data_IF_564662452275
#
_entry.id   IF_564662452275
#
_cell.length_a   1.000
_cell.length_b   1.000
_cell.length_c   1.000
_cell.angle_alpha   90.00
_cell.angle_beta   90.00
_cell.angle_gamma   90.00
#
_symmetry.space_group_name_H-M   'P 1'
#
loop_
_entity.id
_entity.type
_entity.pdbx_description
1 polymer ?
#
# COMPACT_ATOMS: atom_id res chain seq x y z
N UNK A 1 -40.64 -9.96 33.66
CA UNK A 1 -39.67 -10.88 34.84
C UNK A 1 -38.05 -10.53 33.97
N UNK A 2 -37.11 -10.24 35.11
CA UNK A 2 -36.07 -10.29 35.13
C UNK A 2 -35.34 -11.46 34.44
N UNK A 3 -34.87 -11.40 33.55
CA UNK A 3 -33.84 -12.27 33.37
C UNK A 3 -32.61 -12.45 33.95
N UNK A 4 -32.51 -13.77 34.59
CA UNK A 4 -31.26 -14.26 34.84
C UNK A 4 -30.32 -15.18 34.56
N UNK A 5 -28.77 -15.06 34.89
CA UNK A 5 -28.02 -15.87 33.46
C UNK A 5 -28.72 -17.20 33.72
N UNK A 6 -28.61 -17.87 34.71
CA UNK A 6 -29.06 -19.20 35.49
C UNK A 6 -30.38 -19.38 34.65
N UNK A 7 -31.40 -18.96 34.39
CA UNK A 7 -32.33 -19.58 33.70
C UNK A 7 -32.11 -19.37 32.18
N UNK A 8 -30.85 -18.46 31.91
CA UNK A 8 -30.50 -18.40 30.37
C UNK A 8 -30.08 -19.81 30.18
N UNK A 9 -29.08 -20.48 30.84
CA UNK A 9 -28.12 -21.48 30.97
C UNK A 9 -28.93 -22.54 30.57
N UNK A 10 -29.69 -22.71 31.97
CA UNK A 10 -30.84 -23.61 31.84
C UNK A 10 -31.58 -23.92 30.25
N UNK A 11 -32.21 -22.73 29.65
CA UNK A 11 -32.42 -23.10 28.61
C UNK A 11 -31.82 -23.40 27.38
N UNK A 12 -30.21 -22.79 27.34
CA UNK A 12 -29.07 -23.36 26.84
C UNK A 12 -29.52 -24.39 26.50
N UNK A 13 -29.01 -25.27 27.85
CA UNK A 13 -28.85 -26.53 27.90
C UNK A 13 -29.56 -27.25 28.10
N UNK A 14 -30.57 -27.49 28.42
CA UNK A 14 -31.82 -28.04 28.11
C UNK A 14 -31.75 -28.06 25.87
N UNK A 15 -31.53 -27.34 25.63
CA UNK A 15 -31.29 -27.43 24.60
C UNK A 15 -30.46 -27.43 23.45
N UNK A 16 -29.25 -28.26 24.21
CA UNK A 16 -28.41 -28.74 23.46
C UNK A 16 -26.86 -27.84 23.41
N UNK A 17 -27.32 -26.96 24.17
CA UNK A 17 -26.07 -25.59 23.84
C UNK A 17 -25.36 -24.98 25.55
N UNK A 18 -24.19 -25.46 25.25
CA UNK A 18 -22.96 -25.30 26.67
C UNK A 18 -22.32 -24.18 26.97
N UNK A 19 -22.91 -23.14 27.57
CA UNK A 19 -21.98 -21.62 27.84
C UNK A 19 -20.72 -22.15 28.25
N UNK A 20 -19.55 -21.63 27.69
CA UNK A 20 -17.98 -21.46 27.73
C UNK A 20 -17.71 -20.50 28.65
N UNK A 21 -17.75 -19.76 27.72
CA UNK A 21 -16.92 -17.54 28.55
C UNK A 21 -18.05 -17.11 28.45
N UNK A 22 -18.12 -16.28 29.15
CA UNK A 22 -19.10 -14.73 29.38
C UNK A 22 -18.20 -13.37 29.59
N UNK A 23 -18.56 -12.86 28.36
CA UNK A 23 -17.74 -11.28 28.44
C UNK A 23 -18.30 -10.48 28.91
N UNK A 24 -18.15 -9.84 29.83
CA UNK A 24 -18.51 -8.64 30.31
C UNK A 24 -18.26 -7.16 29.95
N UNK A 25 -19.00 -6.06 30.28
CA UNK A 25 -18.76 -4.62 30.22
C UNK A 25 -19.53 -4.25 31.81
N UNK A 26 -18.70 -3.07 32.46
CA UNK A 26 -19.26 -2.46 33.42
C UNK A 26 -20.29 -3.10 34.69
N UNK A 27 -20.22 -4.79 34.67
CA UNK A 27 -20.77 -5.62 35.66
C UNK A 27 -21.78 -6.19 34.60
N UNK A 28 -22.17 -5.80 33.67
CA UNK A 28 -22.87 -6.33 32.82
C UNK A 28 -22.59 -7.72 31.61
N UNK A 29 -23.15 -8.68 31.36
CA UNK A 29 -22.82 -9.88 30.39
C UNK A 29 -23.44 -9.09 28.91
N UNK A 30 -22.47 -9.14 27.64
CA UNK A 30 -22.73 -8.76 26.71
C UNK A 30 -22.37 -9.67 25.67
N UNK A 31 -21.72 -10.74 26.04
CA UNK A 31 -21.41 -11.78 24.44
C UNK A 31 -21.31 -13.33 25.67
N UNK A 32 -21.97 -14.28 25.40
CA UNK A 32 -21.45 -15.62 25.60
C UNK A 32 -20.92 -16.20 24.43
N UNK A 33 -20.30 -17.05 25.23
CA UNK A 33 -19.65 -18.26 24.10
C UNK A 33 -20.46 -19.64 24.38
N UNK A 34 -21.17 -20.09 23.11
CA UNK A 34 -21.96 -21.03 22.99
C UNK A 34 -21.06 -22.39 22.40
N UNK A 35 -20.90 -23.18 23.02
CA UNK A 35 -21.07 -24.79 22.15
C UNK A 35 -22.10 -25.82 21.83
N UNK A 36 -22.04 -25.68 20.73
CA UNK A 36 -23.17 -27.31 20.86
C UNK A 36 -22.62 -28.11 20.97
N UNK A 37 -23.62 -29.07 21.58
CA UNK A 37 -23.08 -30.18 22.48
C UNK A 37 -22.85 -31.67 21.45
N UNK A 38 -24.09 -31.18 19.80
CA UNK A 38 -23.91 -32.26 19.36
C UNK A 38 -23.07 -32.14 18.42
N UNK A 39 -22.83 -31.17 17.87
CA UNK A 39 -22.35 -30.79 16.58
C UNK A 39 -20.67 -30.24 16.83
N UNK A 40 -20.76 -29.57 18.25
CA UNK A 40 -19.08 -28.76 18.79
C UNK A 40 -19.19 -27.62 17.97
N UNK A 41 -20.09 -27.52 17.01
CA UNK A 41 -20.07 -26.18 16.47
C UNK A 41 -20.09 -24.73 17.61
N UNK A 42 -19.09 -24.41 17.21
CA UNK A 42 -19.09 -22.53 18.59
C UNK A 42 -19.76 -21.48 17.94
N UNK A 43 -20.96 -20.53 18.78
CA UNK A 43 -21.43 -19.25 18.35
C UNK A 43 -21.05 -18.19 19.73
N UNK A 44 -21.60 -16.88 19.24
CA UNK A 44 -21.68 -16.47 20.15
C UNK A 44 -22.71 -15.72 20.34
N UNK A 45 -23.03 -15.57 21.34
CA UNK A 45 -24.90 -15.05 21.77
C UNK A 45 -24.44 -12.98 22.65
N UNK A 46 -25.06 -12.76 21.75
CA UNK A 46 -25.24 -11.59 21.77
C UNK A 46 -26.35 -11.25 22.81
N UNK A 47 -26.26 -10.06 23.92
CA UNK A 47 -27.15 -9.74 25.00
C UNK A 47 -27.41 -8.51 24.57
N UNK A 48 -28.68 -7.66 24.43
CA UNK A 48 -28.33 -6.41 24.05
C UNK A 48 -28.62 -5.71 25.37
N UNK A 49 -28.25 -4.31 25.08
CA UNK A 49 -27.97 -3.82 27.05
C UNK A 49 -29.51 -3.61 27.12
N UNK A 50 -30.55 -3.62 26.86
CA UNK A 50 -32.00 -3.39 26.98
C UNK A 50 -31.91 -4.54 28.25
N UNK A 51 -31.65 -5.71 28.10
CA UNK A 51 -31.88 -6.69 29.53
C UNK A 51 -30.97 -6.79 30.69
N UNK A 52 -30.21 -6.16 30.95
CA UNK A 52 -29.07 -5.57 31.45
C UNK A 52 -28.79 -6.83 32.94
N UNK A 53 -28.40 -7.72 32.72
CA UNK A 53 -28.17 -9.04 33.23
C UNK A 53 -26.56 -8.48 33.66
N UNK A 54 -26.66 -8.82 35.17
CA UNK A 54 -25.76 -8.53 36.06
C UNK A 54 -25.23 -9.71 36.17
N UNK A 55 -23.51 -9.44 35.78
CA UNK A 55 -22.21 -10.34 36.40
C UNK A 55 -22.44 -11.01 37.76
N UNK A 56 -22.93 -12.68 37.75
CA UNK A 56 -22.88 -13.31 38.68
C UNK A 56 -21.19 -13.59 39.06
N UNK A 57 -20.90 -14.39 40.27
CA UNK A 57 -19.53 -14.51 41.06
C UNK A 57 -19.43 -16.17 40.04
N UNK A 58 -19.46 -16.28 38.78
CA UNK A 58 -19.35 -17.26 38.47
C UNK A 58 -17.64 -17.40 37.34
N UNK A 59 -17.21 -18.39 37.42
CA UNK A 59 -16.12 -18.81 36.92
C UNK A 59 -16.01 -18.77 35.19
N UNK A 60 -15.15 -18.32 34.55
CA UNK A 60 -14.66 -18.01 33.11
C UNK A 60 -15.59 -16.69 32.41
N UNK A 61 -15.62 -15.84 33.16
CA UNK A 61 -16.03 -14.25 33.41
C UNK A 61 -14.91 -13.29 32.54
N UNK A 62 -14.09 -13.17 31.61
CA UNK A 62 -14.00 -11.73 31.03
C UNK A 62 -14.76 -10.61 31.11
N UNK A 63 -13.55 -9.87 31.63
CA UNK A 63 -13.68 -8.53 31.21
C UNK A 63 -13.41 -7.95 29.61
N UNK A 64 -14.18 -6.93 29.22
CA UNK A 64 -13.98 -6.59 28.10
C UNK A 64 -13.93 -5.11 27.59
N UNK A 65 -13.26 -4.50 26.92
CA UNK A 65 -13.17 -2.76 26.55
C UNK A 65 -13.01 -2.83 25.62
N UNK A 66 -13.71 -1.37 24.67
CA UNK A 66 -13.80 -1.21 23.33
C UNK A 66 -12.34 -0.15 23.55
N UNK A 67 -12.28 -0.81 21.78
CA UNK A 67 -10.66 -0.39 21.48
C UNK A 67 -11.30 0.48 19.74
N UNK A 68 -11.16 1.76 20.24
CA UNK A 68 -11.45 2.83 18.79
C UNK A 68 -9.89 2.32 18.00
N UNK A 69 -10.39 1.62 16.74
CA UNK A 69 -8.37 1.80 15.69
C UNK A 69 -9.02 2.79 14.74
N UNK A 70 -8.06 3.17 14.48
CA UNK A 70 -7.92 4.41 13.60
C UNK A 70 -7.38 3.85 12.22
N UNK A 71 -8.72 3.85 11.29
CA UNK A 71 -8.53 3.72 10.07
C UNK A 71 -7.67 3.68 9.28
N UNK A 72 -7.19 5.00 9.25
CA UNK A 72 -6.32 5.74 8.50
C UNK A 72 -4.86 5.24 7.37
N UNK A 73 -5.04 4.07 7.59
CA UNK A 73 -3.95 2.81 6.97
C UNK A 73 -4.15 3.14 5.39
N UNK A 74 -3.28 3.92 4.42
CA UNK A 74 -3.09 3.50 3.79
C UNK A 74 -2.56 2.78 2.67
N UNK A 75 -3.22 1.57 1.88
CA UNK A 75 -2.73 0.30 1.47
C UNK A 75 -1.11 0.60 0.76
N UNK A 76 -0.67 1.32 0.06
CA UNK A 76 0.55 1.26 -0.40
C UNK A 76 1.12 1.62 0.80
N UNK A 77 1.13 2.83 1.61
CA UNK A 77 2.04 3.02 2.79
C UNK A 77 2.53 1.97 3.55
N UNK A 78 0.99 0.93 3.79
CA UNK A 78 1.19 0.44 5.22
C UNK A 78 2.15 -0.71 4.65
N UNK A 79 2.33 -1.21 3.46
CA UNK A 79 3.10 -2.37 2.76
C UNK A 79 4.17 -1.81 2.21
N UNK A 80 4.11 -1.05 1.62
CA UNK A 80 5.95 0.02 1.06
C UNK A 80 6.60 0.15 2.55
N UNK A 81 5.97 -0.33 3.82
CA UNK A 81 7.09 0.26 4.66
C UNK A 81 7.80 2.18 4.06
N UNK A 82 7.70 2.71 5.17
CA UNK A 82 9.39 3.51 5.65
C UNK A 82 10.04 2.94 4.63
N UNK A 83 10.84 3.11 3.39
CA UNK A 83 11.83 2.30 3.21
C UNK A 83 13.39 2.20 4.11
N UNK A 84 13.41 1.70 4.88
CA UNK A 84 14.51 1.20 5.93
C UNK A 84 15.95 1.63 5.07
N UNK A 85 16.31 2.80 5.03
CA UNK A 85 17.52 3.31 3.96
C UNK A 85 18.24 2.36 3.63
N UNK A 86 18.98 1.80 5.28
CA UNK A 86 19.71 0.87 5.62
C UNK A 86 19.32 -0.28 4.67
N UNK A 87 18.41 -0.64 4.21
CA UNK A 87 17.57 -2.29 3.39
C UNK A 87 17.92 -2.01 1.88
N UNK A 88 17.58 -0.64 1.40
CA UNK A 88 17.37 -1.00 -0.07
C UNK A 88 19.31 -0.04 -0.47
N UNK A 89 20.11 -0.09 0.32
CA UNK A 89 21.65 0.74 -0.20
C UNK A 89 21.99 -0.91 0.17
N UNK A 90 21.70 -1.72 0.52
CA UNK A 90 22.69 -3.02 0.43
C UNK A 90 21.72 -4.01 -1.05
N UNK A 91 20.99 -3.71 -1.59
CA UNK A 91 20.21 -4.33 -2.50
C UNK A 91 21.07 -3.31 -3.58
N UNK A 92 21.63 -2.28 -3.73
CA UNK A 92 22.26 -2.02 -4.97
C UNK A 92 24.04 -2.02 -4.67
N UNK A 93 24.38 -2.26 -3.63
CA UNK A 93 25.74 -2.50 -3.46
C UNK A 93 26.19 -3.96 -3.63
N UNK A 94 25.87 -4.86 -4.22
CA UNK A 94 26.52 -5.86 -4.74
C UNK A 94 27.74 -5.26 -5.56
N UNK A 95 28.65 -4.11 -5.39
CA UNK A 95 30.18 -4.14 -6.21
C UNK A 95 31.21 -4.30 -4.98
N UNK A 96 31.88 -4.99 -5.21
CA UNK A 96 32.98 -5.15 -3.56
C UNK A 96 33.65 -3.58 -3.75
N UNK A 97 34.18 -3.59 -2.30
CA UNK A 97 35.51 -3.47 -1.83
C UNK A 97 35.80 -3.61 -0.60
N UNK A 98 36.59 -3.89 0.20
CA UNK A 98 36.81 -4.28 1.67
C UNK A 98 37.58 -2.54 2.41
N UNK A 99 37.74 -3.17 3.80
CA UNK A 99 38.16 -2.23 4.73
C UNK A 99 37.47 -0.55 5.10
N UNK A 100 37.11 -0.76 6.39
CA UNK A 100 37.71 0.34 7.06
C UNK A 100 36.66 -0.37 9.28
N UNK A 101 37.51 -0.70 9.75
CA UNK A 101 36.70 -1.25 10.95
C UNK A 101 36.73 -0.02 12.14
N UNK A 102 36.85 1.08 11.96
CA UNK A 102 37.08 2.21 12.49
C UNK A 102 35.96 3.12 12.37
N UNK A 103 34.79 2.90 11.29
CA UNK A 103 33.44 3.57 11.66
C UNK A 103 32.62 2.25 12.25
N UNK A 104 32.98 1.37 12.85
CA UNK A 104 32.06 0.65 13.15
C UNK A 104 31.10 1.33 14.70
N UNK A 105 32.43 1.72 15.07
CA UNK A 105 32.28 2.33 17.10
C UNK A 105 31.26 3.98 16.65
N UNK A 106 31.48 5.10 15.43
CA UNK A 106 30.15 5.91 15.87
C UNK A 106 29.30 5.24 14.86
N UNK A 107 28.87 4.04 14.23
CA UNK A 107 28.07 3.85 14.19
C UNK A 107 27.29 2.93 15.23
N UNK A 108 27.47 2.35 16.09
CA UNK A 108 27.26 2.07 17.18
C UNK A 108 26.60 2.81 18.28
N UNK A 109 27.52 3.90 18.18
CA UNK A 109 26.74 4.60 19.01
C UNK A 109 25.63 5.52 18.70
N UNK A 110 25.39 6.03 17.27
CA UNK A 110 24.16 6.45 16.87
C UNK A 110 23.04 5.44 16.62
N UNK A 111 23.18 4.25 16.75
CA UNK A 111 22.10 2.78 16.96
C UNK A 111 21.41 3.08 18.38
N UNK A 112 21.97 3.85 19.40
CA UNK A 112 21.79 4.10 21.14
C UNK A 112 20.78 5.33 21.34
N UNK A 113 20.96 5.98 19.86
CA UNK A 113 20.68 7.37 20.59
C UNK A 113 18.98 7.68 19.78
N UNK A 114 18.04 6.01 20.23
CA UNK A 114 16.78 6.39 20.12
C UNK A 114 16.42 6.78 21.03
N UNK A 115 15.29 7.50 21.30
CA UNK A 115 14.40 8.12 22.59
C UNK A 115 13.27 6.86 22.83
N UNK A 116 13.61 5.79 23.73
CA UNK A 116 12.82 4.43 24.11
C UNK A 116 11.40 5.55 24.28
N UNK A 117 10.24 5.63 23.42
CA UNK A 117 8.84 5.51 23.61
C UNK A 117 8.12 5.10 24.38
N UNK A 118 8.35 5.11 25.35
CA UNK A 118 7.16 3.72 26.34
C UNK A 118 5.80 4.39 26.14
N UNK A 119 4.82 3.29 25.51
CA UNK A 119 4.11 3.07 25.30
C UNK A 119 4.31 1.71 24.18
N UNK A 120 4.79 0.25 24.80
CA UNK A 120 4.61 -1.22 24.04
C UNK A 120 3.10 -1.41 24.37
N UNK A 121 2.54 -1.05 23.25
CA UNK A 121 1.75 -1.60 22.07
C UNK A 121 2.30 -2.93 20.82
N UNK A 122 2.43 -4.28 20.94
CA UNK A 122 3.10 -4.41 20.16
C UNK A 122 2.92 -4.09 18.76
N UNK A 123 3.54 -3.64 17.81
CA UNK A 123 3.39 -2.70 16.61
C UNK A 123 2.53 -3.91 15.67
N UNK A 124 2.83 -4.92 15.62
CA UNK A 124 2.41 -6.32 14.79
C UNK A 124 1.53 -6.58 15.13
N UNK A 125 0.24 -6.38 16.63
CA UNK A 125 -1.09 -6.43 17.08
C UNK A 125 -2.05 -5.48 16.20
N UNK A 126 -1.39 -4.64 16.53
CA UNK A 126 -2.46 -3.14 15.92
C UNK A 126 -2.14 -3.72 14.14
N UNK A 127 -1.15 -4.02 13.27
CA UNK A 127 -1.99 -4.02 11.92
C UNK A 127 -2.73 -5.50 11.77
N UNK A 128 -2.61 -6.40 12.88
CA UNK A 128 -3.24 -7.54 12.28
C UNK A 128 -4.96 -7.27 12.70
N UNK A 129 -5.01 -6.28 13.68
CA UNK A 129 -6.28 -5.74 13.70
C UNK A 129 -6.58 -5.00 12.69
N UNK A 130 -6.07 -3.99 12.49
CA UNK A 130 -6.44 -3.23 11.04
C UNK A 130 -6.75 -4.13 10.13
N UNK A 131 -5.64 -5.31 9.49
CA UNK A 131 -6.45 -6.59 8.85
C UNK A 131 -7.55 -7.15 9.40
N UNK A 132 -8.07 -7.71 10.19
CA UNK A 132 -9.26 -8.41 10.61
C UNK A 132 -10.33 -6.88 10.69
N UNK A 133 -10.08 -5.57 10.66
CA UNK A 133 -11.42 -4.71 10.25
C UNK A 133 -11.52 -4.37 9.36
N UNK A 134 -10.33 -4.69 8.28
CA UNK A 134 -10.73 -4.59 6.88
C UNK A 134 -11.37 -6.01 6.42
N UNK A 135 -10.92 -7.01 6.69
CA UNK A 135 -11.63 -8.41 6.97
C UNK A 135 -13.07 -8.29 6.60
N UNK A 136 -13.55 -7.99 8.02
CA UNK A 136 -14.77 -7.57 8.97
C UNK A 136 -15.77 -6.65 7.43
N UNK A 137 -15.05 -5.24 7.40
CA UNK A 137 -15.65 -4.83 6.15
C UNK A 137 -16.65 -5.25 5.25
N UNK A 138 -15.18 -6.30 4.58
CA UNK A 138 -16.07 -7.18 3.55
C UNK A 138 -16.77 -8.20 4.06
N UNK A 139 -16.74 -8.60 4.79
CA UNK A 139 -17.53 -10.16 5.39
C UNK A 139 -18.84 -9.22 5.58
N UNK A 140 -19.43 -7.75 5.77
CA UNK A 140 -20.47 -7.33 6.15
C UNK A 140 -21.35 -7.18 5.11
N UNK A 141 -20.91 -7.56 4.04
CA UNK A 141 -22.00 -7.38 2.96
C UNK A 141 -22.52 -9.03 2.55
N UNK A 142 -21.97 -9.83 3.25
CA UNK A 142 -22.16 -11.39 3.01
C UNK A 142 -23.68 -11.30 4.51
N UNK A 143 -23.47 -10.99 5.40
CA UNK A 143 -24.28 -11.20 6.64
C UNK A 143 -25.42 -10.19 6.87
N UNK A 144 -25.73 -8.50 5.64
CA UNK A 144 -26.07 -7.59 5.76
C UNK A 144 -27.79 -7.84 6.21
N UNK A 145 -28.25 -8.97 4.94
CA UNK A 145 -29.97 -9.08 5.09
C UNK A 145 -30.34 -10.11 5.93
N UNK A 146 -29.31 -10.53 6.77
CA UNK A 146 -29.92 -12.14 7.65
C UNK A 146 -29.19 -11.69 9.08
N UNK A 147 -30.20 -12.48 10.55
CA UNK A 147 -29.85 -11.94 11.55
C UNK A 147 -28.77 -12.46 12.26
N UNK A 148 -27.99 -13.93 11.55
CA UNK A 148 -26.78 -13.41 12.11
C UNK A 148 -25.63 -12.92 11.72
N UNK A 149 -24.48 -12.60 12.46
CA UNK A 149 -23.65 -11.55 12.09
C UNK A 149 -22.50 -12.49 12.53
N UNK A 150 -21.29 -11.71 12.32
CA UNK A 150 -19.74 -12.37 12.03
C UNK A 150 -19.13 -11.78 13.23
N UNK A 151 -18.27 -12.62 13.97
CA UNK A 151 -16.85 -12.04 14.91
C UNK A 151 -16.12 -12.71 14.47
N UNK A 152 -14.98 -12.04 14.26
CA UNK A 152 -13.40 -12.73 14.42
C UNK A 152 -12.87 -12.76 15.85
N UNK A 153 -12.18 -13.65 16.12
CA UNK A 153 -11.17 -13.67 17.80
C UNK A 153 -10.18 -14.08 17.20
N UNK A 154 -9.08 -13.11 17.81
CA UNK A 154 -7.81 -13.37 17.87
C UNK A 154 -6.80 -12.86 18.91
N UNK A 155 -5.92 -13.51 19.28
CA UNK A 155 -5.44 -13.55 20.29
C UNK A 155 -6.21 -12.46 21.52
N UNK A 156 -6.01 -11.71 21.97
CA UNK A 156 -6.93 -10.30 22.54
C UNK A 156 -7.87 -9.92 22.38
N UNK A 157 -8.39 -9.96 21.80
CA UNK A 157 -9.29 -8.93 20.61
C UNK A 157 -10.60 -10.09 20.06
N UNK A 158 -11.34 -9.28 20.51
CA UNK A 158 -13.15 -9.87 19.85
C UNK A 158 -13.20 -8.54 18.68
N UNK A 159 -13.18 -8.47 17.58
CA UNK A 159 -14.09 -8.15 16.81
C UNK A 159 -15.35 -8.36 15.96
N UNK A 160 -16.58 -7.77 16.10
CA UNK A 160 -17.71 -8.23 15.61
C UNK A 160 -18.49 -6.98 14.44
N UNK A 161 -19.46 -7.67 13.94
CA UNK A 161 -20.60 -6.66 12.78
C UNK A 161 -21.75 -6.96 14.14
N UNK A 162 -22.42 -5.60 14.38
CA UNK A 162 -23.54 -5.22 14.85
C UNK A 162 -24.68 -5.17 14.07
N UNK A 163 -25.94 -4.91 14.75
CA UNK A 163 -26.88 -5.18 13.80
C UNK A 163 -27.06 -4.05 13.01
N UNK A 164 -26.94 -2.97 13.23
CA UNK A 164 -26.37 -1.55 12.52
C UNK A 164 -25.34 -2.00 11.04
N UNK A 165 -24.97 -2.81 11.14
CA UNK A 165 -23.94 -3.27 10.03
C UNK A 165 -22.32 -2.43 10.56
N UNK A 166 -22.13 -2.09 12.16
CA UNK A 166 -20.89 -0.94 12.07
C UNK A 166 -20.44 -2.21 12.90
N UNK A 167 -18.67 -1.66 12.89
CA UNK A 167 -17.87 -2.83 13.36
C UNK A 167 -17.53 -2.82 14.77
N UNK A 168 -17.33 -3.36 15.92
CA UNK A 168 -16.68 -2.87 16.90
C UNK A 168 -15.80 -3.92 17.11
N UNK A 169 -15.36 -3.18 18.21
CA UNK A 169 -13.71 -4.33 18.29
C UNK A 169 -13.64 -4.11 19.92
N UNK A 170 -13.02 -5.22 20.57
CA UNK A 170 -13.02 -4.82 21.64
C UNK A 170 -11.38 -5.86 22.40
N UNK A 171 -10.52 -5.46 23.38
CA UNK A 171 -9.96 -6.17 23.75
C UNK A 171 -10.30 -7.16 25.35
N UNK A 172 -10.02 -8.28 25.07
CA UNK A 172 -10.05 -9.13 26.14
C UNK A 172 -9.33 -9.31 27.04
N UNK A 173 -9.77 -9.13 28.45
CA UNK A 173 -8.16 -9.27 29.25
C UNK A 173 -7.75 -10.81 29.71
N UNK A 174 -7.32 -11.16 29.82
CA UNK A 174 -6.59 -12.55 30.29
C UNK A 174 -6.82 -13.95 29.27
N UNK A 175 -6.61 -13.54 28.08
CA UNK A 175 -6.96 -14.79 26.92
C UNK A 175 -6.09 -14.31 25.87
N UNK A 176 -5.41 -16.18 26.51
CA UNK A 176 -4.47 -16.47 25.65
C UNK A 176 -4.89 -17.48 24.19
N UNK A 177 -5.28 -16.38 23.17
CA UNK A 177 -5.75 -17.59 21.99
C UNK A 177 -4.90 -17.03 20.55
N UNK A 178 -3.39 -17.98 20.12
CA UNK A 178 -2.96 -17.78 19.44
C UNK A 178 -3.49 -17.49 18.24
N UNK A 179 -4.82 -18.56 17.65
CA UNK A 179 -4.95 -18.53 16.51
C UNK A 179 -6.04 -17.79 16.19
N UNK A 180 -6.41 -17.19 15.04
CA UNK A 180 -7.98 -16.45 14.52
C UNK A 180 -8.94 -17.13 14.71
N UNK A 181 -9.96 -17.05 14.98
CA UNK A 181 -10.86 -17.87 15.38
C UNK A 181 -12.41 -17.10 14.54
N UNK A 182 -13.25 -17.49 13.54
CA UNK A 182 -14.37 -17.25 13.18
C UNK A 182 -15.50 -17.72 13.62
N UNK A 183 -16.69 -16.92 14.42
CA UNK A 183 -17.72 -17.35 14.73
C UNK A 183 -19.05 -16.32 14.38
N UNK A 184 -20.35 -17.24 14.69
CA UNK A 184 -21.25 -16.45 14.45
C UNK A 184 -21.96 -15.73 15.53
N UNK A 185 -22.09 -14.83 15.51
CA UNK A 185 -23.24 -14.24 16.84
C UNK A 185 -24.37 -14.15 16.39
N UNK A 186 -25.22 -14.84 17.08
CA UNK A 186 -26.95 -14.62 17.27
C UNK A 186 -27.29 -13.33 18.42
N UNK A 187 -28.46 -12.71 18.20
CA UNK A 187 -28.77 -11.49 18.98
C UNK A 187 -30.15 -12.57 20.06
N UNK A 188 -30.01 -11.89 21.17
CA UNK A 188 -30.92 -13.16 22.49
C UNK A 188 -32.27 -13.01 22.09
N UNK A 189 -32.78 -11.69 21.46
CA UNK A 189 -34.11 -12.12 20.72
C UNK A 189 -34.19 -13.15 19.51
N UNK A 190 -33.96 -12.69 17.91
CA UNK A 190 -33.57 -14.42 17.41
C UNK A 190 -33.47 -15.50 18.00
N UNK A 191 -33.04 -15.72 19.30
CA UNK A 191 -32.55 -17.14 20.14
C UNK A 191 -33.88 -17.29 20.39
N UNK A 192 -34.80 -16.03 21.48
CA UNK A 192 -36.02 -16.67 21.73
C UNK A 192 -36.71 -16.96 20.40
N UNK A 193 -37.43 -16.07 19.73
CA UNK A 193 -37.80 -16.35 18.34
C UNK A 193 -38.29 -17.69 17.93
N UNK A 194 -36.84 -18.11 17.52
CA UNK A 194 -36.40 -19.47 17.19
C UNK A 194 -36.43 -20.85 18.33
N UNK A 195 -35.98 -20.13 19.13
CA UNK A 195 -36.61 -21.85 20.30
C UNK A 195 -38.14 -21.29 20.56
N UNK A 196 -38.92 -20.54 20.47
CA UNK A 196 -40.24 -20.60 20.61
C UNK A 196 -41.35 -21.22 19.96
N UNK A 197 -40.97 -21.66 18.32
CA UNK A 197 -41.43 -22.83 17.62
C UNK A 197 -40.87 -23.83 18.54
N UNK A 198 -41.66 -25.17 19.27
CA UNK A 198 -41.70 -26.01 19.30
C UNK A 198 -40.99 -27.25 18.74
N UNK A 199 -41.10 -26.91 17.15
CA UNK A 199 -40.60 -27.85 16.60
C UNK A 199 -39.16 -27.80 15.83
N UNK A 200 -38.63 -26.72 15.91
CA UNK A 200 -37.31 -26.08 14.87
C UNK A 200 -35.69 -25.81 15.86
N UNK A 201 -35.43 -26.83 16.91
CA UNK A 201 -34.18 -26.89 17.41
C UNK A 201 -33.25 -26.84 16.66
N UNK A 202 -33.23 -27.97 15.14
CA UNK A 202 -32.06 -28.14 14.89
C UNK A 202 -31.99 -26.94 13.59
N UNK A 203 -33.04 -26.39 13.72
CA UNK A 203 -32.78 -25.06 12.91
C UNK A 203 -31.78 -24.11 13.03
N UNK A 204 -30.94 -23.73 14.20
CA UNK A 204 -30.34 -22.84 14.84
C UNK A 204 -29.06 -23.07 14.40
N UNK A 205 -28.94 -24.45 14.86
CA UNK A 205 -27.38 -25.29 13.92
C UNK A 205 -27.61 -24.89 12.95
N UNK A 206 -28.22 -25.83 11.94
CA UNK A 206 -28.88 -25.91 11.03
C UNK A 206 -28.36 -24.38 10.07
N UNK A 207 -28.77 -22.75 10.33
CA UNK A 207 -28.73 -21.90 10.29
C UNK A 207 -27.30 -21.34 10.28
N UNK A 208 -26.88 -21.95 11.03
CA UNK A 208 -25.08 -21.40 11.55
C UNK A 208 -23.89 -22.68 10.48
N UNK A 209 -24.34 -23.56 10.33
CA UNK A 209 -23.86 -24.52 9.09
C UNK A 209 -24.08 -23.83 8.03
N UNK A 210 -25.07 -23.14 7.73
CA UNK A 210 -25.64 -22.76 6.33
C UNK A 210 -25.08 -21.42 6.03
N UNK A 211 -24.50 -20.47 7.31
CA UNK A 211 -23.92 -19.05 7.11
C UNK A 211 -22.35 -19.46 6.69
N UNK A 212 -21.88 -20.16 7.50
CA UNK A 212 -20.50 -21.14 7.91
C UNK A 212 -20.05 -21.31 6.17
N UNK A 213 -20.68 -22.18 5.42
CA UNK A 213 -20.76 -22.45 4.41
C UNK A 213 -20.89 -21.56 3.11
N UNK A 214 -21.29 -20.27 3.56
CA UNK A 214 -22.09 -19.27 2.82
C UNK A 214 -20.69 -18.54 2.76
N UNK A 215 -20.03 -18.21 3.89
CA UNK A 215 -19.06 -17.66 4.06
C UNK A 215 -17.77 -18.31 3.57
N UNK A 216 -17.77 -19.55 3.66
CA UNK A 216 -16.33 -20.38 3.11
C UNK A 216 -16.41 -20.44 1.51
N UNK A 217 -17.83 -20.45 1.05
CA UNK A 217 -17.89 -20.53 -0.41
C UNK A 217 -17.56 -19.20 -1.41
N UNK A 218 -17.50 -17.87 -0.17
CA UNK A 218 -17.44 -16.97 -0.36
C UNK A 218 -15.92 -16.39 -0.91
N UNK A 219 -14.66 -17.36 0.11
CA UNK A 219 -14.07 -16.89 0.96
C UNK A 219 -13.05 -17.82 -0.58
N UNK A 220 -13.20 -19.69 -1.15
CA UNK A 220 -12.99 -19.86 -1.84
C UNK A 220 -12.82 -19.25 -3.72
N UNK A 221 -14.18 -18.99 -3.82
CA UNK A 221 -14.70 -18.14 -5.01
C UNK A 221 -13.28 -16.81 -5.19
N UNK A 222 -13.80 -15.83 -3.67
CA UNK A 222 -12.55 -15.26 -3.80
C UNK A 222 -11.13 -15.68 -4.19
N UNK A 223 -10.73 -16.27 -3.52
CA UNK A 223 -9.06 -16.74 -3.81
C UNK A 223 -8.99 -16.73 -5.15
N UNK A 224 -10.11 -17.91 -5.53
CA UNK A 224 -10.25 -18.35 -7.05
C UNK A 224 -9.83 -16.90 -7.98
N UNK A 225 -11.09 -16.16 -7.89
CA UNK A 225 -10.90 -15.04 -8.86
C UNK A 225 -9.88 -13.89 -8.30
N UNK A 226 -9.08 -13.97 -7.34
CA UNK A 226 -7.65 -13.50 -7.01
C UNK A 226 -6.67 -13.94 -7.70
N UNK A 227 -6.57 -15.14 -7.81
CA UNK A 227 -5.75 -15.94 -8.02
C UNK A 227 -5.52 -15.68 -9.77
N UNK A 228 -6.92 -15.70 -10.47
CA UNK A 228 -6.68 -15.05 -12.11
C UNK A 228 -6.62 -13.90 -12.24
N UNK A 229 -6.84 -12.74 -11.68
CA UNK A 229 -6.45 -11.67 -11.75
C UNK A 229 -4.95 -11.27 -11.74
N UNK A 230 -4.25 -11.97 -10.38
CA UNK A 230 -2.63 -11.97 -9.98
C UNK A 230 -1.92 -12.58 -12.06
N UNK A 231 -2.73 -13.97 -12.21
CA UNK A 231 -2.47 -14.16 -13.68
C UNK A 231 -2.42 -13.63 -14.43
N UNK A 232 -3.56 -12.51 -15.17
CA UNK A 232 -3.08 -11.54 -15.85
C UNK A 232 -2.21 -10.38 -15.54
N UNK A 233 -2.20 -10.31 -14.32
CA UNK A 233 -1.27 -9.11 -13.69
C UNK A 233 -0.32 -9.55 -14.44
N UNK A 234 0.38 -11.08 -13.84
CA UNK A 234 1.72 -11.50 -14.26
C UNK A 234 2.09 -11.65 -15.74
N UNK A 235 0.56 -11.71 -16.86
CA UNK A 235 0.91 -11.93 -18.08
C UNK A 235 1.08 -10.12 -18.72
N UNK A 236 0.40 -9.09 -17.97
CA UNK A 236 0.98 -7.74 -18.25
C UNK A 236 2.33 -7.62 -17.89
N UNK A 237 3.18 -8.01 -17.07
CA UNK A 237 3.93 -7.82 -16.71
C UNK A 237 5.25 -7.88 -17.60
N UNK A 238 4.77 -9.05 -18.13
CA UNK A 238 5.45 -9.32 -19.32
C UNK A 238 5.52 -8.72 -20.37
N UNK A 239 4.58 -7.65 -20.53
CA UNK A 239 4.57 -6.24 -21.61
C UNK A 239 5.53 -5.50 -20.92
N UNK A 240 6.24 -4.96 -19.83
CA UNK A 240 6.72 -4.36 -19.16
C UNK A 240 8.06 -4.23 -19.77
N UNK A 241 8.61 -5.24 -20.06
CA UNK A 241 9.97 -5.55 -21.29
C UNK A 241 9.93 -4.80 -22.12
N UNK A 242 8.67 -5.22 -23.05
CA UNK A 242 8.48 -4.49 -23.98
C UNK A 242 8.54 -3.26 -23.98
N UNK A 243 7.45 -2.64 -23.17
CA UNK A 243 7.76 -1.01 -23.03
C UNK A 243 8.97 -0.27 -22.54
N UNK A 244 9.88 -0.98 -21.77
CA UNK A 244 11.45 -0.81 -21.31
C UNK A 244 12.69 -0.53 -22.76
N UNK A 245 12.50 -1.84 -23.40
CA UNK A 245 13.10 -1.80 -24.71
C UNK A 245 12.82 -1.07 -25.66
N UNK A 246 11.27 -0.20 -26.03
CA UNK A 246 10.96 0.43 -26.86
C UNK A 246 11.16 2.18 -26.42
N UNK A 247 11.25 2.35 -25.26
CA UNK A 247 11.89 3.74 -24.06
C UNK A 247 13.24 3.65 -24.46
N UNK A 248 14.06 2.72 -24.05
CA UNK A 248 15.49 2.26 -24.43
C UNK A 248 15.92 2.67 -26.10
N UNK A 249 15.33 2.27 -26.90
CA UNK A 249 15.30 2.62 -28.04
C UNK A 249 15.19 4.04 -28.19
N UNK A 250 13.43 4.82 -27.89
CA UNK A 250 13.82 5.99 -27.93
C UNK A 250 15.03 6.85 -27.27
N UNK A 251 15.51 6.82 -26.24
CA UNK A 251 16.74 7.39 -25.58
C UNK A 251 17.96 7.43 -26.98
N UNK A 252 17.85 6.19 -27.46
CA UNK A 252 19.12 6.00 -28.51
C UNK A 252 18.85 6.78 -29.38
N UNK A 253 17.61 7.22 -30.04
CA UNK A 253 16.94 8.16 -31.09
C UNK A 253 17.82 9.72 -30.50
N UNK A 254 16.83 9.77 -29.37
CA UNK A 254 17.61 11.26 -29.12
C UNK A 254 19.00 11.19 -28.45
N UNK A 255 20.20 10.63 -28.36
CA UNK A 255 21.44 10.58 -28.03
C UNK A 255 22.05 10.56 -30.03
N UNK A 256 21.44 10.07 -30.93
CA UNK A 256 22.04 10.02 -32.14
C UNK A 256 21.41 11.37 -32.70
N UNK A 257 20.38 12.40 -32.31
CA UNK A 257 20.38 13.12 -32.69
C UNK A 257 21.06 14.47 -31.91
N UNK A 258 21.44 14.29 -30.79
CA UNK A 258 22.26 15.24 -30.05
C UNK A 258 23.60 15.06 -30.93
N UNK A 259 24.28 14.03 -31.01
CA UNK A 259 25.75 13.54 -31.69
C UNK A 259 25.25 14.53 -33.14
N UNK A 260 24.33 14.19 -33.88
CA UNK A 260 24.24 14.97 -34.92
C UNK A 260 23.97 16.56 -34.98
N UNK A 261 23.79 17.06 -33.78
CA UNK A 261 23.78 18.33 -34.00
C UNK A 261 24.92 19.12 -33.59
N UNK A 262 25.53 18.36 -32.73
CA UNK A 262 27.12 18.62 -32.17
C UNK A 262 27.72 19.03 -33.39
N UNK A 263 27.67 17.73 -34.25
CA UNK A 263 28.91 18.24 -35.32
C UNK A 263 28.04 19.22 -36.19
N UNK A 264 27.24 19.10 -36.44
CA UNK A 264 26.14 20.49 -36.88
C UNK A 264 27.22 21.95 -36.30
N UNK A 265 26.85 22.18 -35.22
CA UNK A 265 27.25 22.71 -34.34
C UNK A 265 28.59 23.32 -34.61
N UNK A 266 29.70 22.44 -34.43
CA UNK A 266 31.13 22.34 -34.69
C UNK A 266 31.08 22.76 -36.26
N UNK A 267 30.42 22.46 -36.84
CA UNK A 267 30.62 22.72 -38.52
C UNK A 267 30.45 24.12 -39.11
N UNK A 268 30.02 24.88 -38.14
CA UNK A 268 29.51 26.31 -37.96
C UNK A 268 30.87 27.10 -37.61
N UNK A 269 31.50 26.81 -36.59
CA UNK A 269 32.50 27.21 -35.90
C UNK A 269 33.73 27.41 -37.08
N UNK A 270 34.11 27.06 -37.68
CA UNK A 270 35.33 27.40 -38.91
C UNK A 270 34.62 28.29 -39.82
N UNK A 271 33.76 28.46 -40.38
CA UNK A 271 33.18 29.46 -41.40
C UNK A 271 32.96 30.51 -40.61
N UNK A 272 32.56 30.72 -39.55
CA UNK A 272 32.17 31.82 -38.26
C UNK A 272 33.51 32.60 -38.07
N UNK A 273 34.77 31.47 -37.53
CA UNK A 273 36.19 32.47 -37.88
C UNK A 273 36.28 32.89 -38.99
N UNK A 274 36.21 32.11 -39.87
CA UNK A 274 37.09 32.58 -41.56
C UNK A 274 36.35 33.78 -41.79
N UNK A 275 34.61 34.36 -41.57
CA UNK A 275 34.43 35.63 -41.60
C UNK A 275 34.88 36.74 -40.73
N UNK A 276 34.81 36.49 -39.30
CA UNK A 276 35.40 37.18 -38.44
C UNK A 276 36.87 37.74 -39.18
N UNK A 277 37.74 36.77 -39.13
CA UNK A 277 39.29 36.76 -39.65
C UNK A 277 39.03 37.85 -40.97
N UNK A 278 38.38 38.00 -42.15
CA UNK A 278 38.21 38.18 -43.48
C UNK A 278 37.42 40.28 -42.89
N UNK A 279 37.20 39.64 -41.83
CA UNK A 279 36.35 41.52 -41.66
C UNK A 279 37.49 42.06 -40.55
N UNK A 280 38.37 41.57 -39.59
CA UNK A 280 39.48 42.19 -39.44
C UNK A 280 41.25 42.11 -40.42
N UNK A 281 40.72 41.27 -41.52
CA UNK A 281 41.96 41.66 -42.97
C UNK A 281 41.12 43.03 -43.53
N UNK A 282 39.79 43.38 -43.83
CA UNK A 282 39.25 44.20 -44.56
C UNK A 282 39.35 45.79 -43.58
N UNK A 283 39.52 45.78 -42.00
CA UNK A 283 40.17 46.88 -41.13
C UNK A 283 40.98 47.18 -41.17
N UNK A 284 42.03 45.97 -41.33
CA UNK A 284 43.20 46.26 -41.05
C UNK A 284 44.15 47.25 -42.72
N UNK A 285 43.51 46.56 -43.66
CA UNK A 285 43.79 47.18 -44.87
C UNK A 285 43.64 48.56 -45.30
N UNK A 286 42.31 48.77 -44.47
CA UNK A 286 41.67 50.20 -45.05
C UNK A 286 42.24 51.16 -44.01
N UNK A 287 42.88 50.77 -42.62
CA UNK A 287 43.19 51.54 -42.08
C UNK A 287 43.78 53.45 -41.74
N UNK A 288 44.80 52.79 -43.12
CA UNK A 288 45.44 54.28 -43.68
C UNK A 288 45.32 54.82 -44.47
N UNK A 289 44.26 54.47 -45.49
CA UNK A 289 43.23 55.56 -46.59
C UNK A 289 42.42 55.95 -46.59
N UNK A 290 42.13 57.19 -46.76
CA UNK A 290 41.20 58.54 -45.85
C UNK A 290 40.48 58.56 -47.62
N UNK A 291 40.25 58.43 -48.41
CA UNK A 291 39.59 59.01 -49.74
C UNK A 291 38.09 58.16 -49.12
N UNK A 292 36.87 59.39 -49.26
CA UNK A 292 35.84 59.20 -49.66
C UNK A 292 34.86 58.11 -49.93
N UNK A 293 35.57 57.81 -50.88
CA UNK A 293 35.58 56.14 -52.04
C UNK A 293 36.22 55.36 -51.66
N UNK A 294 37.21 55.11 -50.45
CA UNK A 294 37.61 53.84 -49.76
C UNK A 294 36.83 53.83 -48.66
N UNK A 295 36.23 54.64 -47.94
CA UNK A 295 35.50 54.41 -46.86
C UNK A 295 34.18 53.83 -47.21
N UNK A 296 33.46 54.36 -48.16
CA UNK A 296 32.49 53.89 -48.55
C UNK A 296 32.53 52.02 -49.34
N UNK A 297 33.17 51.89 -49.99
CA UNK A 297 33.96 50.55 -50.30
C UNK A 297 34.02 49.72 -49.17
N UNK A 298 34.98 49.85 -48.35
CA UNK A 298 34.81 49.51 -46.71
C UNK A 298 34.07 49.31 -46.33
N UNK A 299 32.96 50.20 -45.99
CA UNK A 299 31.63 50.02 -45.41
C UNK A 299 30.63 48.90 -46.57
N UNK A 300 30.35 48.93 -47.46
CA UNK A 300 30.13 47.95 -48.30
C UNK A 300 30.58 46.65 -47.79
N UNK A 301 31.35 46.11 -48.16
CA UNK A 301 32.44 45.27 -48.09
C UNK A 301 31.71 44.42 -46.46
N UNK A 302 32.12 45.17 -45.21
CA UNK A 302 32.11 45.01 -44.32
C UNK A 302 30.38 44.84 -44.64
N UNK A 303 29.68 45.32 -44.53
CA UNK A 303 28.05 45.32 -44.80
C UNK A 303 27.51 44.21 -45.17
N UNK A 304 28.42 43.16 -46.22
CA UNK A 304 28.13 41.76 -46.66
C UNK A 304 28.35 40.92 -45.85
N UNK A 305 29.28 40.65 -45.51
CA UNK A 305 30.21 39.87 -44.11
C UNK A 305 29.41 39.89 -43.25
N UNK A 306 28.98 40.82 -42.78
CA UNK A 306 27.86 40.99 -41.39
C UNK A 306 26.70 40.55 -41.96
N UNK A 307 26.33 40.94 -42.64
CA UNK A 307 24.95 40.07 -43.79
C UNK A 307 24.98 38.27 -43.73
N UNK A 308 26.32 37.87 -43.85
CA UNK A 308 26.42 36.46 -43.88
C UNK A 308 26.79 35.82 -42.64
N UNK A 309 27.49 36.46 -41.55
CA UNK A 309 27.83 36.31 -40.29
C UNK A 309 26.23 36.41 -39.62
N UNK A 310 25.24 37.28 -39.85
CA UNK A 310 24.15 37.29 -39.16
C UNK A 310 22.92 36.00 -39.08
N UNK A 311 23.12 35.57 -40.63
CA UNK A 311 22.34 34.46 -41.41
C UNK A 311 23.39 33.27 -40.67
N UNK A 312 24.34 33.02 -39.99
CA UNK A 312 25.06 32.41 -39.78
C UNK A 312 24.41 31.79 -38.75
N UNK A 313 24.77 32.93 -37.47
CA UNK A 313 23.97 33.37 -36.07
C UNK A 313 22.41 32.75 -36.41
N UNK A 314 21.84 33.08 -36.98
CA UNK A 314 20.46 32.74 -36.90
C UNK A 314 20.39 31.05 -36.86
N UNK A 315 21.30 30.61 -37.79
CA UNK A 315 21.40 28.80 -38.30
C UNK A 315 21.90 28.23 -37.05
N UNK A 316 22.98 29.43 -36.20
CA UNK A 316 23.34 28.67 -35.03
C UNK A 316 22.76 28.62 -34.24
N UNK A 317 21.75 30.15 -33.56
CA UNK A 317 20.91 30.11 -32.58
C UNK A 317 19.41 28.98 -32.97
N UNK A 318 19.31 28.57 -33.97
CA UNK A 318 18.10 27.46 -34.13
C UNK A 318 18.86 26.10 -33.49
N UNK A 319 20.34 25.96 -33.77
CA UNK A 319 20.81 24.40 -33.64
C UNK A 319 21.02 24.32 -32.19
N UNK A 320 21.14 25.21 -31.67
CA UNK A 320 21.32 25.34 -30.03
C UNK A 320 19.75 25.33 -29.07
N UNK A 321 18.61 25.93 -29.91
CA UNK A 321 17.08 25.81 -29.45
C UNK A 321 16.94 24.72 -29.51
N UNK A 322 17.42 23.72 -30.95
CA UNK A 322 16.72 22.55 -30.74
C UNK A 322 17.82 21.34 -30.43
N UNK A 323 18.96 21.72 -29.78
CA UNK A 323 19.54 20.40 -28.66
C UNK A 323 19.39 20.72 -27.95
N UNK A 324 18.88 22.05 -27.03
CA UNK A 324 18.70 22.14 -25.47
C UNK A 324 17.38 21.51 -25.44
N UNK A 325 15.72 21.84 -26.20
CA UNK A 325 14.72 20.94 -26.51
C UNK A 325 14.90 19.04 -26.85
N UNK A 326 15.67 19.07 -27.27
CA UNK A 326 16.17 17.50 -27.21
C UNK A 326 16.35 16.94 -26.28
N UNK A 327 17.71 17.79 -25.63
CA UNK A 327 18.07 17.56 -24.25
C UNK A 327 16.96 17.39 -23.22
N UNK A 328 16.43 18.47 -22.87
CA UNK A 328 15.26 18.33 -21.85
C UNK A 328 14.43 17.22 -21.90
N UNK A 329 14.01 16.67 -23.27
CA UNK A 329 13.04 15.71 -23.76
C UNK A 329 13.79 14.38 -23.26
N UNK A 330 14.77 14.28 -23.40
CA UNK A 330 15.93 12.80 -22.82
C UNK A 330 15.95 12.65 -21.37
N UNK A 331 16.42 13.82 -20.69
CA UNK A 331 16.29 14.31 -19.38
C UNK A 331 15.36 13.86 -18.97
N UNK A 332 14.07 14.61 -18.92
CA UNK A 332 12.02 13.62 -18.31
C UNK A 332 11.85 12.73 -18.87
N UNK A 333 12.05 12.02 -20.30
CA UNK A 333 12.08 10.91 -20.13
C UNK A 333 13.19 9.97 -18.85
N UNK A 334 14.33 10.23 -19.28
CA UNK A 334 15.34 9.41 -17.94
C UNK A 334 14.59 9.49 -16.56
N UNK A 335 14.17 10.92 -16.06
CA UNK A 335 13.91 10.86 -14.39
C UNK A 335 12.74 10.25 -14.34
N UNK A 336 11.19 10.20 -15.54
CA UNK A 336 10.26 9.57 -15.76
C UNK A 336 10.43 8.13 -15.56
N UNK A 337 11.68 7.37 -16.18
CA UNK A 337 11.53 5.85 -16.27
C UNK A 337 12.25 5.32 -14.84
N UNK A 338 12.70 5.91 -14.07
CA UNK A 338 13.73 5.94 -13.23
C UNK A 338 12.31 5.94 -11.73
N UNK A 339 11.63 6.57 -11.68
CA UNK A 339 10.67 7.16 -10.80
C UNK A 339 9.39 5.97 -10.82
N UNK A 340 9.40 5.56 -12.39
CA UNK A 340 8.43 4.81 -12.27
C UNK A 340 9.27 3.39 -12.42
N UNK A 341 9.90 2.82 -12.13
CA UNK A 341 10.57 1.51 -12.44
C UNK A 341 11.06 1.46 -10.52
N UNK A 342 11.52 2.74 -10.13
CA UNK A 342 11.49 2.46 -8.45
C UNK A 342 10.36 1.91 -7.97
N UNK A 343 9.17 2.57 -8.11
CA UNK A 343 7.99 2.79 -7.39
C UNK A 343 7.66 1.45 -7.54
N UNK A 344 7.52 0.51 -9.40
CA UNK A 344 7.16 -1.07 -9.55
C UNK A 344 8.04 -1.73 -8.90
N UNK A 345 9.13 -1.49 -8.28
CA UNK A 345 10.41 -2.66 -8.12
C UNK A 345 9.89 -2.64 -6.31
N UNK A 346 9.50 -1.09 -5.66
CA UNK A 346 8.90 -1.61 -4.11
C UNK A 346 7.73 -2.16 -4.15
N UNK A 347 6.77 -2.22 -4.94
CA UNK A 347 5.52 -2.62 -5.31
C UNK A 347 5.79 -4.27 -5.15
N UNK A 348 6.35 -4.85 -6.09
CA UNK A 348 6.87 -6.08 -6.79
C UNK A 348 7.26 -6.89 -4.90
N UNK A 349 8.64 -6.31 -4.74
CA UNK A 349 9.11 -6.69 -3.67
C UNK A 349 8.14 -6.91 -2.21
N UNK A 350 6.88 -5.65 -1.93
CA UNK A 350 6.63 -6.14 -1.09
C UNK A 350 5.30 -7.17 -1.50
N UNK A 351 4.87 -7.38 -2.91
CA UNK A 351 3.82 -8.23 -3.32
C UNK A 351 4.38 -9.77 -2.93
N UNK A 352 5.75 -9.68 -3.47
CA UNK A 352 6.55 -10.96 -3.24
C UNK A 352 6.57 -11.58 -1.63
N UNK A 353 6.96 -10.70 -0.63
CA UNK A 353 7.11 -10.72 0.97
C UNK A 353 5.81 -11.08 1.02
N UNK A 354 4.53 -11.09 0.85
CA UNK A 354 3.42 -11.36 1.15
C UNK A 354 2.90 -12.97 0.41
N UNK A 355 3.47 -12.79 -0.20
CA UNK A 355 3.24 -14.73 -0.71
C UNK A 355 4.42 -15.38 -0.40
N UNK A 356 5.06 -14.25 0.01
CA UNK A 356 6.46 -15.67 1.20
C UNK A 356 5.55 -15.81 2.77
N UNK A 357 4.57 -15.08 3.24
CA UNK A 357 3.62 -15.41 4.30
C UNK A 357 2.62 -16.26 4.12
N UNK A 358 1.98 -16.71 2.84
CA UNK A 358 1.41 -17.51 2.73
C UNK A 358 1.63 -18.86 2.04
N UNK A 359 3.30 -19.17 1.90
CA UNK A 359 4.51 -20.53 2.31
C UNK A 359 4.38 -20.67 3.76
N UNK A 360 4.67 -20.04 4.54
CA UNK A 360 4.63 -20.15 5.86
C UNK A 360 3.47 -20.96 6.78
N UNK A 361 2.09 -21.00 6.11
CA UNK A 361 1.03 -22.14 6.67
C UNK A 361 0.76 -23.07 5.55
#
# INVERSE_FOLDING_TARGET
MTLTIKKLENLLYTRGFLAKRYYSINDSYVYIELININTADTCMLYIPSKYDIKVDKLENVFKIDYINVDENGNIPVDYAGEADPDNIEKQYDNIDIEDDAKNLISKLENNYNHPIKLSERNQNDNKELVDIIRQLKRLRFCVQTIKYKVVIMYNSYLCCIKRDDTIQCFTIYDSNNKCRKLMISLDLETLYEKIGEKSNFNTISNDIKTVYNGIYRVFDKNQYKHTENIEKISENIGKIKLFSDNIFKKKMEYNNYLVKLEILLESLIEPEKQITEKIAEIESKYKYSKTLQSDMEKSQLIAKQNEELEKLNIVKQDIIKNIISIKNKHEELTLIIDKIMFDNHIMLDCIIKNFIKLSEF
#
